data_IF_831753134436
#
_entry.id   IF_831753134436
#
_cell.length_a   1.000
_cell.length_b   1.000
_cell.length_c   1.000
_cell.angle_alpha   90.00
_cell.angle_beta   90.00
_cell.angle_gamma   90.00
#
_symmetry.space_group_name_H-M   'P 1'
#
loop_
_entity.id
_entity.type
_entity.pdbx_description
1 polymer ?
#
# COMPACT_ATOMS: atom_id res chain seq x y z
N UNK A 1 2.88 25.49 5.19
CA UNK A 1 2.47 26.93 4.58
C UNK A 1 3.60 27.38 4.19
N UNK A 2 5.20 27.52 5.01
CA UNK A 2 6.40 28.13 4.65
C UNK A 2 6.69 27.32 3.08
N UNK A 3 6.73 25.90 3.37
CA UNK A 3 6.99 25.64 1.52
C UNK A 3 5.97 26.31 0.56
N UNK A 4 4.88 26.57 0.70
CA UNK A 4 3.96 27.53 -0.86
C UNK A 4 4.87 28.59 -1.34
N UNK A 5 5.03 29.26 -0.45
CA UNK A 5 6.14 30.30 -1.13
C UNK A 5 7.43 30.27 -1.62
N UNK A 6 7.80 29.22 -1.07
CA UNK A 6 8.96 29.19 -1.73
C UNK A 6 8.26 27.78 -3.17
N UNK A 7 7.09 27.36 -3.32
CA UNK A 7 7.22 26.86 -4.71
C UNK A 7 7.87 26.99 -6.01
N UNK A 8 7.50 28.60 -6.27
CA UNK A 8 8.31 28.98 -7.73
C UNK A 8 9.45 28.36 -8.19
N UNK A 9 10.15 28.32 -6.52
CA UNK A 9 11.50 27.84 -6.47
C UNK A 9 12.02 26.37 -6.85
N UNK A 10 11.05 25.87 -6.64
CA UNK A 10 11.39 24.30 -6.55
C UNK A 10 10.63 23.64 -7.82
N UNK A 11 9.87 24.61 -9.09
CA UNK A 11 9.25 24.59 -10.01
C UNK A 11 10.78 24.72 -10.82
N UNK A 12 11.21 25.26 -10.87
CA UNK A 12 12.04 26.05 -11.28
C UNK A 12 14.06 24.81 -11.82
N UNK A 13 13.60 24.01 -11.24
CA UNK A 13 14.23 22.70 -10.77
C UNK A 13 13.98 21.84 -12.26
N UNK A 14 14.88 20.97 -12.63
CA UNK A 14 14.64 20.17 -14.10
C UNK A 14 14.59 18.79 -13.66
N UNK A 15 13.31 18.17 -13.93
CA UNK A 15 12.76 17.06 -13.82
C UNK A 15 14.17 15.70 -13.59
N UNK A 16 14.98 15.83 -14.58
CA UNK A 16 15.75 14.79 -13.96
C UNK A 16 16.58 15.31 -12.74
N UNK A 17 16.68 16.19 -12.52
CA UNK A 17 17.57 16.66 -11.32
C UNK A 17 16.81 15.86 -10.15
N UNK A 18 15.39 16.11 -9.83
CA UNK A 18 14.87 15.29 -9.03
C UNK A 18 14.55 13.64 -9.27
N UNK A 19 14.98 12.90 -10.15
CA UNK A 19 14.40 11.37 -10.58
C UNK A 19 15.65 10.69 -9.51
N UNK A 20 16.94 10.96 -9.26
CA UNK A 20 18.02 10.75 -8.03
C UNK A 20 17.50 10.64 -6.53
N UNK A 21 17.05 11.78 -5.94
CA UNK A 21 16.01 12.04 -5.03
C UNK A 21 14.80 11.11 -4.90
N UNK A 22 14.01 11.01 -5.85
CA UNK A 22 12.75 9.73 -6.00
C UNK A 22 13.15 8.39 -6.27
N UNK A 23 14.04 8.14 -6.62
CA UNK A 23 15.19 6.77 -6.62
C UNK A 23 15.13 6.38 -4.99
N UNK A 24 16.10 7.37 -4.26
CA UNK A 24 16.50 6.98 -2.95
C UNK A 24 14.79 6.86 -2.51
N UNK A 25 14.36 7.67 -2.48
CA UNK A 25 12.80 7.59 -1.42
C UNK A 25 12.56 6.03 -1.93
N UNK A 26 12.07 5.89 -2.68
CA UNK A 26 11.70 4.92 -3.52
C UNK A 26 12.59 3.50 -2.70
N UNK A 27 13.40 3.64 -2.68
CA UNK A 27 14.80 2.35 -1.92
C UNK A 27 14.30 2.18 -0.53
N UNK A 28 14.26 3.67 -0.01
CA UNK A 28 13.73 3.51 1.50
C UNK A 28 12.20 3.26 1.61
N UNK A 29 11.13 3.48 1.37
CA UNK A 29 9.91 3.09 1.17
C UNK A 29 9.87 1.61 1.09
N UNK A 30 10.73 1.32 -0.22
CA UNK A 30 10.87 -0.20 0.01
C UNK A 30 11.38 -1.45 1.00
N UNK A 31 12.30 -0.37 1.94
CA UNK A 31 13.13 -1.12 3.11
C UNK A 31 11.62 -1.19 3.91
N UNK A 32 10.50 -0.88 4.27
CA UNK A 32 9.85 -1.46 5.05
C UNK A 32 8.89 -2.63 4.79
N UNK A 33 9.25 -2.99 3.34
CA UNK A 33 8.83 -4.79 3.14
C UNK A 33 9.26 -5.26 3.66
N UNK A 34 10.89 -5.04 3.92
CA UNK A 34 11.65 -6.32 4.99
C UNK A 34 11.13 -6.40 6.74
N UNK A 35 10.44 -5.13 7.01
CA UNK A 35 9.57 -5.58 8.31
C UNK A 35 8.33 -6.36 8.44
N UNK A 36 7.95 -6.91 7.22
CA UNK A 36 7.20 -7.45 6.85
C UNK A 36 7.46 -9.52 7.70
N UNK A 37 6.43 -9.83 8.35
CA UNK A 37 6.96 -11.39 8.38
C UNK A 37 6.77 -12.39 7.51
N UNK A 38 8.18 -12.61 7.01
CA UNK A 38 8.05 -13.36 5.39
C UNK A 38 7.58 -15.23 6.02
N UNK A 39 7.53 -15.34 7.42
CA UNK A 39 8.02 -16.58 8.00
C UNK A 39 6.60 -17.48 7.65
N UNK A 40 5.65 -16.66 7.90
CA UNK A 40 3.97 -16.90 7.73
C UNK A 40 3.66 -16.92 6.45
N UNK A 41 3.10 -17.42 5.57
CA UNK A 41 2.73 -17.25 4.42
C UNK A 41 1.10 -16.69 4.80
N UNK A 42 0.42 -16.45 5.68
CA UNK A 42 -1.05 -15.95 5.97
C UNK A 42 -0.69 -14.31 5.81
N UNK A 43 0.58 -13.74 6.13
CA UNK A 43 1.12 -12.10 6.31
C UNK A 43 1.66 -12.08 5.13
N UNK A 44 2.54 -13.05 4.54
CA UNK A 44 3.63 -12.69 3.49
C UNK A 44 2.70 -12.43 2.18
N UNK A 45 1.77 -13.60 2.07
CA UNK A 45 0.98 -13.31 0.58
C UNK A 45 -0.11 -11.99 0.41
N UNK A 46 -0.34 -11.79 1.60
CA UNK A 46 -1.10 -9.94 1.41
C UNK A 46 -0.27 -9.02 1.31
N UNK A 47 0.60 -9.07 1.86
CA UNK A 47 1.77 -7.99 1.64
C UNK A 47 2.12 -7.91 0.11
N UNK A 48 2.90 -9.18 -0.40
CA UNK A 48 3.15 -9.02 -1.64
C UNK A 48 1.68 -8.65 -2.98
N UNK A 49 0.52 -9.32 -2.43
CA UNK A 49 -0.42 -9.17 -3.39
C UNK A 49 -0.61 -7.30 -3.54
N UNK A 50 -0.91 -6.47 -1.98
CA UNK A 50 -0.26 -5.18 -2.48
C UNK A 50 0.69 -4.84 -2.58
N UNK A 51 1.71 -5.04 -2.69
CA UNK A 51 3.01 -4.59 -3.33
C UNK A 51 3.00 -4.45 -4.85
N UNK A 52 2.31 -5.79 -5.23
CA UNK A 52 2.47 -5.89 -6.87
C UNK A 52 1.33 -5.45 -7.20
N UNK A 53 0.08 -5.63 -6.89
CA UNK A 53 -1.18 -4.40 -6.98
C UNK A 53 -1.30 -3.25 -7.45
N UNK A 54 -0.74 -1.99 -6.13
CA UNK A 54 -0.26 -0.88 -6.68
C UNK A 54 0.37 -0.41 -7.84
N UNK A 55 1.49 -1.09 -8.59
CA UNK A 55 1.72 -0.57 -9.68
C UNK A 55 1.37 -0.85 -10.52
N UNK A 56 0.77 -2.20 -10.63
CA UNK A 56 -0.19 -3.01 -11.17
C UNK A 56 -1.59 -2.19 -12.06
N UNK A 57 -2.04 -1.95 -10.83
CA UNK A 57 -3.58 -1.04 -11.06
C UNK A 57 -3.02 0.53 -11.03
N UNK A 58 -1.61 1.12 -11.46
CA UNK A 58 -1.44 2.56 -11.34
C UNK A 58 -2.13 3.13 -10.11
N UNK A 59 -2.76 2.48 -9.16
CA UNK A 59 -2.97 3.17 -8.32
C UNK A 59 -2.81 2.60 -6.72
N UNK A 60 -2.86 3.86 -6.26
CA UNK A 60 -1.87 2.78 -4.29
C UNK A 60 -3.22 2.55 -3.90
N UNK A 61 -4.12 3.04 -3.83
CA UNK A 61 -5.82 2.95 -3.35
C UNK A 61 -6.12 1.78 -3.15
N UNK A 62 -5.89 1.01 -4.61
CA UNK A 62 -6.45 0.08 -5.49
C UNK A 62 -5.71 -0.94 -4.66
N UNK A 63 -4.17 -0.60 -4.98
CA UNK A 63 -3.70 -1.93 -3.98
C UNK A 63 -3.65 -2.14 -2.69
N UNK A 64 -3.03 -1.11 -1.78
CA UNK A 64 -3.94 -1.53 -0.74
C UNK A 64 -5.44 -1.58 -0.36
N UNK A 65 -6.31 -1.23 -1.14
CA UNK A 65 -7.66 -2.14 -1.02
C UNK A 65 -7.51 -3.44 -1.18
N UNK A 66 -7.09 -4.00 -1.85
CA UNK A 66 -6.97 -5.67 -2.14
C UNK A 66 -5.37 -5.94 -1.61
N UNK A 67 -4.59 -5.40 -0.80
CA UNK A 67 -3.99 -5.86 0.14
C UNK A 67 -4.80 -6.07 1.40
N UNK A 68 -5.91 -5.04 2.08
CA UNK A 68 -6.59 -5.25 2.81
C UNK A 68 -7.26 -6.75 2.62
N UNK A 69 -8.07 -6.66 1.64
CA UNK A 69 -9.03 -7.45 1.59
C UNK A 69 -8.20 -9.11 1.58
N UNK A 70 -6.98 -9.11 0.65
CA UNK A 70 -6.26 -10.38 0.82
C UNK A 70 -5.88 -10.89 2.08
N UNK A 71 -5.80 -9.97 3.01
CA UNK A 71 -5.35 -10.22 4.59
C UNK A 71 -6.42 -10.71 5.34
N UNK A 72 -7.67 -9.98 4.94
CA UNK A 72 -8.94 -10.70 5.82
C UNK A 72 -9.07 -11.96 4.78
N UNK A 73 -8.93 -12.28 4.09
CA UNK A 73 -10.11 -13.42 3.19
C UNK A 73 -8.77 -14.88 3.54
N UNK A 74 -7.59 -14.39 3.49
CA UNK A 74 -6.57 -15.50 3.84
C UNK A 74 -6.45 -16.09 5.01
N UNK A 75 -6.09 -14.84 6.56
CA UNK A 75 -6.68 -15.61 7.84
C UNK A 75 -7.85 -15.92 8.47
N UNK A 76 -8.86 -15.37 7.26
CA UNK A 76 -10.37 -15.95 7.25
C UNK A 76 -10.00 -17.60 7.28
N UNK A 77 -9.75 -17.71 5.69
CA UNK A 77 -9.71 -19.23 5.06
C UNK A 77 -8.59 -19.99 6.16
N UNK A 78 -7.39 -19.82 6.62
CA UNK A 78 -6.58 -20.29 7.74
C UNK A 78 -6.73 -20.71 8.67
N UNK A 79 -8.23 -19.87 9.37
CA UNK A 79 -9.02 -20.40 10.75
C UNK A 79 -8.26 -19.82 11.39
N UNK A 80 -7.45 -18.73 11.00
CA UNK A 80 -6.75 -17.64 11.78
C UNK A 80 -7.50 -16.12 12.08
N UNK A 81 -8.67 -16.38 13.07
CA UNK A 81 -9.67 -15.26 13.15
C UNK A 81 -8.97 -14.42 14.30
N UNK A 82 -8.06 -14.92 15.27
CA UNK A 82 -8.06 -14.30 16.41
C UNK A 82 -6.61 -13.16 15.88
N UNK A 83 -6.24 -13.05 14.93
CA UNK A 83 -5.22 -12.39 14.22
C UNK A 83 -5.86 -11.24 13.41
N UNK A 84 -6.84 -11.06 13.49
CA UNK A 84 -8.12 -10.31 12.90
C UNK A 84 -8.63 -9.29 13.83
N UNK A 85 -8.10 -7.76 13.40
CA UNK A 85 -8.06 -6.85 14.35
C UNK A 85 -9.60 -6.42 13.96
N UNK A 86 -11.01 -6.08 14.21
CA UNK A 86 -12.14 -5.51 13.77
C UNK A 86 -12.36 -4.10 12.74
N UNK A 87 -10.84 -3.96 12.71
CA UNK A 87 -11.01 -2.13 11.79
C UNK A 87 -10.16 -2.87 10.86
N UNK A 88 -9.51 -3.96 11.00
CA UNK A 88 -9.07 -4.11 9.35
C UNK A 88 -10.38 -4.91 8.67
N UNK A 89 -11.35 -5.70 9.25
CA UNK A 89 -12.11 -6.27 8.61
C UNK A 89 -13.55 -5.24 8.22
N UNK A 90 -13.52 -4.45 8.96
CA UNK A 90 -14.22 -3.23 8.20
C UNK A 90 -13.78 -2.15 7.26
N UNK A 91 -12.49 -2.00 7.15
CA UNK A 91 -11.49 -1.70 6.02
C UNK A 91 -12.25 -2.54 5.04
N UNK A 92 -11.59 -3.89 4.75
CA UNK A 92 -11.61 -5.02 4.31
C UNK A 92 -13.39 -5.07 3.30
N UNK A 93 -14.19 -4.71 4.18
CA UNK A 93 -15.53 -4.57 4.06
C UNK A 93 -16.09 -3.07 2.93
N UNK A 94 -15.39 -2.27 3.74
CA UNK A 94 -15.80 -0.87 2.95
C UNK A 94 -14.91 -1.10 1.40
N UNK A 95 -13.34 -1.82 1.48
CA UNK A 95 -13.63 -1.63 -0.06
C UNK A 95 -13.67 -2.43 -0.72
N UNK A 96 -14.12 -3.75 -0.53
CA UNK A 96 -15.19 -4.77 -1.31
C UNK A 96 -16.79 -4.09 -1.74
N UNK A 97 -16.88 -3.41 -1.00
CA UNK A 97 -18.47 -2.48 -1.19
C UNK A 97 -18.33 -1.43 -2.19
N UNK A 98 -17.20 -0.73 -2.20
CA UNK A 98 -16.40 -0.02 -2.95
C UNK A 98 -16.38 -0.76 -4.46
N UNK A 99 -15.45 -2.03 -4.52
CA UNK A 99 -15.35 -2.42 -5.79
C UNK A 99 -16.89 -3.15 -6.14
N UNK A 100 -17.38 -2.84 -5.47
CA UNK A 100 -18.79 -3.82 -6.27
C UNK A 100 -19.52 -2.46 -6.84
N UNK A 101 -19.69 -1.51 -5.99
CA UNK A 101 -21.20 -0.06 -6.08
C UNK A 101 -20.86 0.67 -7.02
N UNK A 102 -19.14 0.76 -6.88
CA UNK A 102 -18.26 2.55 -7.23
C UNK A 102 -17.52 2.22 -8.47
N UNK A 103 -17.01 0.98 -8.77
CA UNK A 103 -16.39 0.82 -9.94
C UNK A 103 -17.04 -0.05 -10.93
#
# INVERSE_FOLDING_TARGET
LISLFFSPLAGSIPAYATAGALLYVAVLMASSLAHANWDDPTDAAPVLIAALAMPLTFSIAEGIALGFISYVAIKTLSGRFSDLNPAVIILALLFVTKFLFLD
#
